data_IF_931188879037
#
_entry.id   IF_931188879037
#
_cell.length_a   1.000
_cell.length_b   1.000
_cell.length_c   1.000
_cell.angle_alpha   90.00
_cell.angle_beta   90.00
_cell.angle_gamma   90.00
#
_symmetry.space_group_name_H-M   'P 1'
#
loop_
_entity.id
_entity.type
_entity.pdbx_description
1 polymer ?
#
# COMPACT_ATOMS: atom_id res chain seq x y z
N UNK A 1 12.53 41.02 -3.87
CA UNK A 1 12.10 39.93 -3.52
C UNK A 1 13.38 38.74 -3.82
N UNK A 2 13.47 37.48 -2.99
CA UNK A 2 14.32 36.46 -3.66
C UNK A 2 13.02 35.99 -4.58
N UNK A 3 13.15 35.35 -5.78
CA UNK A 3 12.16 34.11 -6.35
C UNK A 3 12.22 32.38 -5.17
N UNK A 4 10.95 32.91 -5.30
CA UNK A 4 10.49 31.49 -3.90
C UNK A 4 10.54 30.43 -4.61
N UNK A 5 10.81 29.91 -6.53
CA UNK A 5 10.75 29.38 -6.66
C UNK A 5 11.97 29.17 -7.90
N UNK A 6 12.72 27.98 -8.17
CA UNK A 6 13.79 27.74 -9.10
C UNK A 6 13.46 27.47 -10.11
N UNK A 7 12.51 26.44 -10.06
CA UNK A 7 11.84 25.34 -11.50
C UNK A 7 10.32 25.30 -11.05
N UNK A 8 9.79 24.78 -11.89
CA UNK A 8 8.44 24.49 -11.31
C UNK A 8 8.09 22.55 -11.90
N UNK A 9 6.90 21.31 -11.74
CA UNK A 9 6.86 20.56 -12.40
C UNK A 9 5.32 20.57 -12.16
N UNK A 10 4.61 20.13 -13.77
CA UNK A 10 3.43 20.15 -13.61
C UNK A 10 2.63 19.07 -14.02
N UNK A 11 2.40 18.44 -13.04
CA UNK A 11 1.92 16.83 -12.96
C UNK A 11 0.53 16.63 -13.69
N UNK A 12 0.42 16.03 -14.72
CA UNK A 12 -0.74 15.79 -15.45
C UNK A 12 -0.83 14.38 -15.68
N UNK A 13 -1.67 14.13 -17.02
CA UNK A 13 -1.88 13.19 -17.17
C UNK A 13 -2.02 13.52 -18.95
N UNK A 14 -2.22 12.32 -19.54
CA UNK A 14 -2.76 12.62 -20.53
C UNK A 14 -3.97 13.13 -21.19
N UNK A 15 -4.57 14.06 -21.76
CA UNK A 15 -5.55 14.57 -22.05
C UNK A 15 -6.36 15.20 -21.29
N UNK A 16 -5.81 15.52 -20.40
CA UNK A 16 -5.98 15.98 -19.01
C UNK A 16 -6.17 18.12 -19.01
N UNK A 17 -5.72 18.48 -20.71
CA UNK A 17 -5.32 19.97 -20.72
C UNK A 17 -3.84 20.11 -20.54
N UNK A 18 -2.82 19.36 -20.48
CA UNK A 18 -1.75 19.98 -19.79
C UNK A 18 -0.70 20.76 -21.14
N UNK A 19 -1.28 20.22 -21.96
CA UNK A 19 -0.80 21.32 -23.69
C UNK A 19 -1.47 22.60 -23.59
N UNK A 20 -2.44 22.69 -23.07
CA UNK A 20 -3.04 24.12 -22.97
C UNK A 20 -2.40 24.79 -21.80
N UNK A 21 -2.52 24.49 -20.50
CA UNK A 21 -1.80 25.24 -19.41
C UNK A 21 -0.46 25.28 -20.01
N UNK A 22 0.71 24.46 -20.69
CA UNK A 22 1.64 24.65 -20.99
C UNK A 22 1.59 25.88 -21.67
N UNK A 23 0.65 26.15 -23.23
CA UNK A 23 0.67 27.46 -23.51
C UNK A 23 0.20 28.70 -23.24
N UNK A 24 -0.38 28.83 -22.44
CA UNK A 24 -0.61 29.73 -21.09
C UNK A 24 0.74 29.98 -20.40
N UNK A 25 1.48 28.77 -19.79
CA UNK A 25 2.42 29.37 -19.08
C UNK A 25 3.48 29.61 -20.03
N UNK A 26 3.85 29.45 -20.90
CA UNK A 26 4.91 29.71 -22.02
C UNK A 26 4.61 30.97 -22.74
N UNK A 27 3.19 31.63 -22.42
CA UNK A 27 2.96 33.06 -22.98
C UNK A 27 3.38 33.96 -22.22
N UNK A 28 3.70 33.40 -21.10
CA UNK A 28 4.36 34.56 -19.76
C UNK A 28 5.25 35.01 -19.82
N UNK A 29 6.25 35.88 -20.33
CA UNK A 29 7.63 36.49 -19.86
C UNK A 29 8.30 35.67 -19.16
N UNK A 30 9.07 35.42 -18.74
CA UNK A 30 10.29 34.62 -18.06
C UNK A 30 9.31 33.45 -17.58
N UNK A 31 8.80 32.80 -17.86
CA UNK A 31 8.32 31.44 -17.48
C UNK A 31 8.43 30.67 -18.87
N UNK A 32 8.92 29.00 -18.59
CA UNK A 32 9.58 28.49 -19.86
C UNK A 32 9.36 27.19 -18.97
N UNK A 33 7.86 26.25 -19.93
CA UNK A 33 7.44 24.89 -19.41
C UNK A 33 8.26 24.05 -21.10
N UNK A 34 9.09 23.04 -20.88
CA UNK A 34 9.58 22.32 -21.32
C UNK A 34 8.84 21.22 -22.28
N UNK A 35 7.95 20.70 -22.48
CA UNK A 35 7.02 19.68 -22.89
C UNK A 35 7.17 18.83 -21.54
N UNK A 36 7.21 17.63 -22.28
CA UNK A 36 7.67 16.28 -21.56
C UNK A 36 9.01 15.75 -21.74
N UNK A 37 9.63 16.81 -20.67
CA UNK A 37 11.27 16.66 -20.37
C UNK A 37 11.49 15.53 -20.49
N UNK A 38 10.63 14.48 -19.72
CA UNK A 38 11.20 12.86 -19.24
C UNK A 38 9.95 12.05 -19.41
N UNK A 39 9.39 12.14 -20.67
CA UNK A 39 8.83 11.23 -21.98
C UNK A 39 9.96 9.80 -22.10
N UNK A 40 9.88 9.05 -21.82
CA UNK A 40 10.74 7.61 -22.36
C UNK A 40 11.05 7.91 -24.06
N UNK A 41 9.80 8.13 -25.01
CA UNK A 41 9.51 8.01 -25.85
C UNK A 41 10.72 8.95 -27.02
N UNK A 42 10.43 10.12 -26.54
CA UNK A 42 11.33 11.69 -26.75
C UNK A 42 11.52 12.49 -25.65
N UNK A 43 12.30 13.98 -25.75
CA UNK A 43 12.70 14.37 -24.99
C UNK A 43 12.19 16.20 -24.90
N UNK A 44 11.26 16.12 -24.38
CA UNK A 44 10.85 17.88 -24.32
C UNK A 44 9.22 17.68 -25.23
N UNK A 45 9.57 17.35 -26.54
CA UNK A 45 8.66 17.67 -27.36
C UNK A 45 8.95 16.76 -28.91
N UNK A 46 7.91 15.67 -29.94
CA UNK A 46 8.00 14.89 -30.69
C UNK A 46 9.45 15.69 -31.38
N UNK A 47 9.91 14.70 -32.00
CA UNK A 47 11.42 15.19 -32.64
C UNK A 47 12.27 15.99 -32.67
N UNK A 48 12.19 16.41 -31.52
CA UNK A 48 13.50 17.18 -30.69
C UNK A 48 14.65 16.33 -30.68
N UNK A 49 16.24 16.79 -30.91
CA UNK A 49 16.96 16.06 -30.78
C UNK A 49 17.94 16.24 -29.40
N UNK A 50 17.63 16.86 -28.79
CA UNK A 50 18.43 17.96 -27.40
C UNK A 50 17.21 18.70 -26.78
N UNK A 51 17.48 18.83 -25.25
CA UNK A 51 16.67 19.84 -24.29
C UNK A 51 17.66 20.69 -23.65
N UNK A 52 17.54 21.56 -23.49
CA UNK A 52 19.25 22.35 -23.16
C UNK A 52 20.48 21.93 -22.74
N UNK A 53 20.44 21.29 -24.56
CA UNK A 53 22.30 20.87 -24.55
C UNK A 53 22.16 19.33 -24.22
N UNK A 54 20.90 18.93 -23.87
CA UNK A 54 20.75 17.63 -23.06
C UNK A 54 20.43 16.40 -24.12
N UNK A 55 21.03 15.24 -24.39
CA UNK A 55 20.54 14.28 -25.35
C UNK A 55 19.64 13.58 -24.81
N UNK A 56 18.70 13.02 -25.17
CA UNK A 56 17.48 11.63 -24.84
C UNK A 56 18.57 10.59 -24.14
N UNK A 57 19.73 10.20 -25.02
CA UNK A 57 20.47 9.03 -24.55
C UNK A 57 21.50 9.66 -23.29
N UNK A 58 21.97 10.79 -23.32
CA UNK A 58 22.12 11.51 -21.85
C UNK A 58 21.30 12.01 -20.57
N UNK A 59 20.41 12.02 -21.06
CA UNK A 59 19.09 12.44 -19.80
C UNK A 59 18.61 11.27 -19.51
N UNK A 60 18.23 10.07 -21.06
CA UNK A 60 17.88 8.41 -20.24
C UNK A 60 18.69 7.97 -19.22
N UNK A 61 20.44 7.87 -19.08
CA UNK A 61 21.27 7.39 -18.55
C UNK A 61 21.25 8.49 -17.42
N UNK A 62 21.13 9.65 -17.11
CA UNK A 62 21.14 10.13 -15.85
C UNK A 62 20.19 11.76 -16.64
N UNK A 63 18.56 11.14 -15.40
CA UNK A 63 17.97 12.49 -15.66
C UNK A 63 18.37 13.57 -14.65
N UNK A 64 18.75 13.79 -13.90
CA UNK A 64 19.09 14.54 -13.13
C UNK A 64 20.04 15.66 -13.51
N UNK A 65 20.38 15.18 -14.57
CA UNK A 65 21.30 16.45 -15.24
C UNK A 65 20.54 17.33 -15.96
N UNK A 66 19.43 16.92 -16.67
CA UNK A 66 18.72 17.78 -17.11
C UNK A 66 17.92 18.06 -16.18
N UNK A 67 17.29 17.93 -15.27
CA UNK A 67 16.74 18.45 -13.84
C UNK A 67 17.40 19.84 -13.26
N UNK A 68 18.42 19.29 -13.47
CA UNK A 68 19.26 20.65 -12.96
C UNK A 68 19.68 21.42 -13.98
N UNK A 69 20.04 21.38 -15.06
CA UNK A 69 20.05 22.59 -16.38
C UNK A 69 18.36 22.89 -16.57
N UNK A 70 17.28 22.38 -16.27
CA UNK A 70 15.64 23.12 -16.02
C UNK A 70 16.04 24.05 -15.04
N UNK A 71 16.48 23.81 -13.79
CA UNK A 71 16.39 24.62 -12.36
C UNK A 71 17.64 25.79 -12.99
N UNK A 72 18.30 25.94 -13.56
CA UNK A 72 19.63 26.62 -14.10
C UNK A 72 19.45 27.56 -15.19
N UNK A 73 18.28 27.42 -15.78
CA UNK A 73 17.91 28.21 -16.85
C UNK A 73 17.50 29.31 -16.51
N UNK A 74 17.57 30.10 -17.26
CA UNK A 74 17.18 31.76 -16.84
C UNK A 74 15.81 31.66 -17.09
N UNK A 75 15.12 32.43 -16.09
CA UNK A 75 13.98 32.37 -15.56
C UNK A 75 13.01 31.97 -15.39
N UNK A 76 11.96 31.00 -14.74
CA UNK A 76 11.63 30.05 -14.17
C UNK A 76 11.14 29.13 -15.18
N UNK A 77 12.03 27.82 -15.31
CA UNK A 77 11.57 26.72 -16.23
C UNK A 77 11.23 25.70 -15.57
N UNK A 78 10.23 25.11 -15.99
CA UNK A 78 9.54 23.82 -15.47
C UNK A 78 9.17 22.70 -17.11
N UNK A 79 8.53 21.51 -16.62
CA UNK A 79 8.61 20.75 -17.45
C UNK A 79 6.92 19.87 -16.51
N UNK A 80 6.10 19.47 -17.90
CA UNK A 80 5.05 18.36 -18.06
C UNK A 80 5.75 17.35 -17.24
N UNK A 81 5.08 16.44 -16.47
CA UNK A 81 5.13 14.98 -16.03
C UNK A 81 4.26 14.07 -16.13
N UNK A 82 4.09 12.93 -16.18
CA UNK A 82 2.76 12.06 -16.05
C UNK A 82 3.48 10.45 -15.63
N UNK A 83 2.59 9.78 -15.41
CA UNK A 83 2.45 8.30 -14.26
C UNK A 83 3.96 7.67 -14.93
N UNK A 84 3.75 7.65 -16.71
CA UNK A 84 4.45 6.67 -17.07
C UNK A 84 5.95 7.70 -18.04
N UNK A 85 6.19 8.80 -16.82
CA UNK A 85 7.74 9.05 -17.12
C UNK A 85 8.73 8.35 -16.26
N UNK A 86 9.87 8.94 -16.78
CA UNK A 86 10.73 8.51 -15.85
C UNK A 86 10.99 8.63 -13.87
N UNK A 87 10.65 7.12 -13.62
CA UNK A 87 9.94 7.35 -12.31
C UNK A 87 11.47 7.59 -11.66
N UNK A 88 12.26 7.88 -12.13
CA UNK A 88 13.69 8.60 -10.99
C UNK A 88 13.48 9.62 -10.66
N UNK A 89 12.42 10.35 -11.60
CA UNK A 89 12.78 12.10 -11.50
C UNK A 89 11.49 12.81 -9.81
N UNK A 90 10.54 11.70 -10.00
CA UNK A 90 9.37 12.40 -9.17
C UNK A 90 9.83 12.50 -7.68
N UNK A 91 10.42 11.69 -6.88
CA UNK A 91 11.15 11.53 -5.67
C UNK A 91 11.89 13.15 -6.25
N UNK A 92 12.54 13.32 -6.63
CA UNK A 92 13.60 14.79 -5.81
C UNK A 92 13.08 15.51 -6.44
N UNK A 93 11.77 15.89 -7.05
CA UNK A 93 11.40 17.40 -7.49
C UNK A 93 10.20 17.37 -6.03
N UNK A 94 9.51 16.44 -5.38
CA UNK A 94 8.65 16.56 -4.38
C UNK A 94 9.00 16.67 -3.46
N UNK A 95 10.99 16.06 -3.04
CA UNK A 95 11.63 16.60 -2.07
C UNK A 95 12.50 18.15 -2.24
N UNK A 96 12.38 19.30 -3.09
CA UNK A 96 12.73 20.00 -3.36
C UNK A 96 11.70 21.25 -3.38
N UNK A 97 11.88 21.78 -2.31
CA UNK A 97 10.85 22.85 -1.71
C UNK A 97 11.41 24.05 -2.76
N UNK A 98 11.84 24.14 -3.55
CA UNK A 98 12.46 25.84 -4.12
C UNK A 98 11.71 25.07 -5.93
N UNK A 99 11.54 23.97 -5.98
CA UNK A 99 10.14 23.28 -7.14
C UNK A 99 8.85 23.72 -6.89
N UNK A 100 8.49 24.30 -7.72
CA UNK A 100 6.77 24.88 -7.18
C UNK A 100 6.03 23.17 -8.15
N UNK A 101 4.87 22.71 -7.28
CA UNK A 101 4.38 21.93 -7.89
C UNK A 101 3.15 22.32 -8.19
N UNK A 102 2.44 22.18 -9.77
CA UNK A 102 0.93 22.08 -10.12
C UNK A 102 0.69 20.65 -10.57
N UNK A 103 -0.42 20.79 -10.03
CA UNK A 103 -1.28 19.15 -10.38
C UNK A 103 -2.54 19.48 -11.24
N UNK A 104 -2.19 19.04 -12.29
CA UNK A 104 -3.86 19.23 -13.12
C UNK A 104 -4.39 18.27 -13.83
N UNK A 105 -6.12 18.16 -12.20
CA UNK A 105 -6.43 16.64 -13.08
C UNK A 105 -7.57 17.11 -14.12
N UNK A 106 -8.65 15.70 -14.63
CA UNK A 106 -9.18 15.59 -15.31
C UNK A 106 -10.38 15.13 -15.07
N UNK A 107 -11.64 14.52 -15.10
CA UNK A 107 -12.23 13.72 -15.18
C UNK A 107 -11.42 12.31 -16.06
N UNK A 108 -11.13 11.17 -15.44
CA UNK A 108 -10.63 10.00 -15.62
C UNK A 108 -11.17 9.47 -17.02
N UNK A 109 -13.40 9.27 -16.88
CA UNK A 109 -13.93 8.90 -17.95
C UNK A 109 -13.42 9.72 -19.46
N UNK A 110 -13.57 11.22 -18.84
CA UNK A 110 -13.39 11.93 -20.62
C UNK A 110 -11.63 11.60 -20.92
N UNK A 111 -10.62 12.10 -20.05
CA UNK A 111 -9.57 11.64 -20.54
C UNK A 111 -9.13 10.63 -21.06
N UNK A 112 -9.72 9.35 -21.06
CA UNK A 112 -9.69 7.95 -21.49
C UNK A 112 -10.46 7.53 -22.90
N UNK A 113 -11.66 8.17 -22.74
CA UNK A 113 -12.40 8.42 -24.22
C UNK A 113 -11.73 9.12 -24.69
N UNK A 114 -10.60 10.09 -24.79
CA UNK A 114 -10.21 10.87 -25.56
C UNK A 114 -9.12 10.21 -25.61
N UNK A 115 -8.47 9.66 -24.72
CA UNK A 115 -7.55 8.85 -25.28
C UNK A 115 -7.12 8.17 -26.50
N UNK A 116 -8.02 7.40 -26.25
CA UNK A 116 -8.81 6.55 -27.14
C UNK A 116 -8.95 7.13 -28.95
N UNK A 117 -10.01 7.63 -28.65
CA UNK A 117 -9.94 8.56 -29.89
C UNK A 117 -8.75 8.99 -31.03
N UNK A 118 -7.74 9.38 -29.98
CA UNK A 118 -6.51 10.34 -30.30
C UNK A 118 -5.81 8.94 -30.88
N UNK A 119 -5.82 7.96 -30.67
CA UNK A 119 -5.23 6.58 -30.46
C UNK A 119 -5.95 6.20 -32.50
N UNK A 120 -7.03 5.69 -32.56
CA UNK A 120 -7.80 5.76 -33.34
C UNK A 120 -7.56 6.71 -34.81
N UNK A 121 -7.62 7.86 -34.26
CA UNK A 121 -7.81 9.14 -35.45
C UNK A 121 -6.23 9.48 -36.11
N UNK A 122 -4.90 9.02 -34.89
CA UNK A 122 -3.86 9.68 -34.94
C UNK A 122 -3.86 11.25 -34.82
N UNK A 123 -5.38 11.69 -33.84
CA UNK A 123 -5.15 13.60 -33.86
C UNK A 123 -4.61 13.53 -32.06
N UNK A 124 -3.58 13.81 -31.58
CA UNK A 124 -3.03 14.50 -30.95
C UNK A 124 -3.21 16.38 -30.33
N UNK A 125 -2.98 16.88 -31.24
CA UNK A 125 -3.30 18.64 -31.18
C UNK A 125 -4.10 19.09 -32.13
N UNK A 126 -5.20 19.81 -32.15
CA UNK A 126 -6.16 20.45 -32.52
C UNK A 126 -5.92 22.17 -32.74
N UNK A 127 -5.25 23.06 -33.45
CA UNK A 127 -5.20 24.67 -33.50
C UNK A 127 -6.20 24.72 -34.77
N UNK A 128 -7.23 24.61 -35.31
CA UNK A 128 -7.93 24.63 -36.18
C UNK A 128 -9.64 23.53 -35.87
N UNK A 129 -10.67 23.96 -35.49
CA UNK A 129 -11.80 22.84 -35.93
C UNK A 129 -12.63 22.76 -36.75
N UNK A 130 -12.21 22.89 -38.05
CA UNK A 130 -12.56 22.62 -39.41
C UNK A 130 -11.55 21.02 -39.60
N UNK A 131 -10.26 20.79 -38.88
CA UNK A 131 -9.68 19.57 -38.81
C UNK A 131 -9.83 18.60 -38.43
N UNK A 132 -10.96 19.19 -37.61
CA UNK A 132 -11.05 17.88 -36.54
C UNK A 132 -11.98 16.21 -37.46
N UNK A 133 -11.36 15.05 -36.58
CA UNK A 133 -11.57 13.66 -37.26
C UNK A 133 -12.58 13.46 -35.55
N UNK A 134 -13.40 13.64 -36.26
CA UNK A 134 -14.70 13.05 -35.64
C UNK A 134 -14.59 11.23 -35.33
N UNK A 135 -14.19 10.36 -34.47
CA UNK A 135 -14.50 9.10 -34.22
C UNK A 135 -15.31 8.25 -33.12
N UNK A 136 -16.11 7.37 -33.07
CA UNK A 136 -16.26 6.89 -32.14
C UNK A 136 -15.58 5.47 -31.91
N UNK A 137 -15.63 5.15 -30.27
CA UNK A 137 -14.46 4.52 -29.73
C UNK A 137 -15.23 3.34 -28.92
N UNK A 138 -14.92 1.68 -29.04
CA UNK A 138 -15.38 1.20 -28.01
C UNK A 138 -14.92 1.40 -26.46
N UNK A 139 -15.57 1.30 -26.09
CA UNK A 139 -14.92 1.64 -24.31
C UNK A 139 -14.63 -0.12 -23.60
N UNK A 140 -13.50 -0.48 -22.91
CA UNK A 140 -13.57 -1.59 -22.53
C UNK A 140 -13.27 -1.10 -20.79
N UNK A 141 -14.02 -1.98 -19.78
CA UNK A 141 -14.07 -1.83 -18.79
C UNK A 141 -12.54 -2.09 -17.87
N UNK A 142 -12.29 -3.13 -18.46
CA UNK A 142 -11.15 -3.19 -17.98
C UNK A 142 -9.85 -2.83 -17.78
N UNK A 143 -9.23 -2.28 -19.29
CA UNK A 143 -8.66 -1.42 -19.53
C UNK A 143 -8.82 0.60 -18.97
N UNK A 144 -10.46 0.42 -18.90
CA UNK A 144 -10.74 1.79 -18.25
C UNK A 144 -10.47 1.59 -16.65
N UNK A 145 -10.59 0.46 -15.85
CA UNK A 145 -9.78 0.55 -14.87
C UNK A 145 -8.48 0.37 -14.32
N UNK A 146 -7.55 -0.45 -14.97
CA UNK A 146 -6.47 -0.31 -15.10
C UNK A 146 -5.87 0.97 -15.20
N UNK A 147 -6.50 2.03 -16.42
CA UNK A 147 -6.13 3.45 -16.45
C UNK A 147 -6.38 4.08 -15.22
N UNK A 148 -7.14 4.17 -14.93
CA UNK A 148 -7.56 5.40 -13.24
C UNK A 148 -7.09 4.43 -12.03
N UNK A 149 -7.00 3.36 -12.16
CA UNK A 149 -5.43 2.69 -10.93
C UNK A 149 -4.48 3.24 -10.96
N UNK A 150 -3.88 3.63 -12.48
CA UNK A 150 -2.66 3.85 -12.77
C UNK A 150 -2.64 5.37 -12.31
N UNK A 151 -3.61 6.27 -12.42
CA UNK A 151 -3.91 7.61 -12.49
C UNK A 151 -3.62 7.97 -10.82
N UNK A 152 -4.49 7.06 -9.84
CA UNK A 152 -4.83 7.08 -8.61
C UNK A 152 -3.07 6.41 -7.84
N UNK A 153 -3.19 5.85 -8.64
CA UNK A 153 -1.82 5.19 -7.60
C UNK A 153 -0.54 6.26 -7.54
N UNK A 154 -0.72 7.18 -8.57
CA UNK A 154 0.39 8.14 -8.64
C UNK A 154 -0.58 9.07 -8.25
N UNK A 155 -1.23 9.86 -7.91
CA UNK A 155 -1.59 10.94 -7.32
C UNK A 155 -1.33 10.54 -6.06
N UNK A 156 -1.83 9.42 -5.19
CA UNK A 156 -1.20 8.68 -3.98
C UNK A 156 0.30 9.11 -3.85
N UNK A 157 1.15 8.73 -4.59
CA UNK A 157 2.77 9.32 -5.01
C UNK A 157 2.78 10.78 -4.14
N UNK A 158 1.97 11.30 -5.16
CA UNK A 158 1.88 13.03 -5.20
C UNK A 158 1.97 13.47 -3.79
N UNK A 159 0.63 12.97 -3.63
CA UNK A 159 0.03 14.05 -1.75
C UNK A 159 1.07 12.69 -0.99
N UNK A 160 1.61 11.44 -1.01
CA UNK A 160 2.36 11.25 -0.01
C UNK A 160 3.71 11.98 0.15
N UNK A 161 4.24 12.52 -0.93
CA UNK A 161 5.49 12.86 -1.07
C UNK A 161 5.36 14.61 -0.60
N UNK A 162 3.93 15.59 -0.97
CA UNK A 162 4.13 16.45 -0.46
C UNK A 162 4.13 16.72 0.80
N UNK A 163 3.15 15.74 1.78
CA UNK A 163 2.64 15.20 3.22
C UNK A 163 3.63 15.23 4.02
N UNK A 164 4.94 14.25 3.30
CA UNK A 164 5.86 13.95 4.02
C UNK A 164 7.37 14.86 4.01
N UNK A 165 7.20 15.60 3.43
CA UNK A 165 7.95 16.61 2.84
C UNK A 165 7.83 17.95 3.37
N UNK A 166 6.24 18.42 4.15
CA UNK A 166 5.54 19.44 4.44
C UNK A 166 5.16 20.39 3.42
N UNK A 167 5.09 20.13 2.24
CA UNK A 167 5.07 20.97 0.98
C UNK A 167 2.99 20.84 0.83
N UNK A 168 3.20 22.09 -0.40
CA UNK A 168 1.87 21.97 -0.89
C UNK A 168 1.57 22.67 -2.82
N UNK A 169 0.96 21.78 -3.30
CA UNK A 169 0.89 22.36 -4.55
C UNK A 169 -0.55 22.94 -5.16
N UNK A 170 -0.09 23.85 -6.00
CA UNK A 170 -1.47 24.26 -7.21
C UNK A 170 -2.51 23.49 -7.91
N UNK A 171 -3.59 23.21 -7.06
CA UNK A 171 -4.14 22.01 -7.89
C UNK A 171 -5.53 23.09 -8.64
N UNK A 172 -5.31 22.23 -10.02
CA UNK A 172 -6.01 22.27 -11.00
C UNK A 172 -7.32 21.28 -11.73
N UNK A 173 -8.20 21.43 -11.88
CA UNK A 173 -8.93 20.11 -12.48
C UNK A 173 -8.86 21.48 -14.66
N UNK A 174 -9.63 20.57 -15.41
CA UNK A 174 -8.95 21.16 -16.94
C UNK A 174 -10.17 22.00 -17.29
N UNK A 175 -11.52 22.08 -16.30
CA UNK A 175 -12.43 23.40 -16.52
C UNK A 175 -11.61 24.78 -15.78
N UNK A 176 -10.81 25.03 -14.81
CA UNK A 176 -10.33 25.77 -14.30
C UNK A 176 -8.96 26.34 -15.39
N UNK A 177 -8.72 25.92 -16.11
CA UNK A 177 -7.39 26.25 -16.93
C UNK A 177 -7.64 27.11 -17.37
N UNK A 178 -9.43 27.91 -17.96
CA UNK A 178 -9.40 28.93 -18.64
C UNK A 178 -9.84 30.09 -17.78
N UNK A 179 -10.14 30.10 -16.33
CA UNK A 179 -10.58 30.72 -15.40
C UNK A 179 -9.04 31.87 -15.56
N UNK A 180 -9.87 33.28 -16.01
CA UNK A 180 -8.65 33.98 -15.62
C UNK A 180 -8.46 34.76 -14.36
N UNK A 181 -9.09 34.02 -13.35
CA UNK A 181 -9.01 34.87 -11.82
C UNK A 181 -7.78 33.29 -11.55
N UNK A 182 -8.06 32.36 -12.01
CA UNK A 182 -7.23 30.72 -11.05
C UNK A 182 -6.00 30.99 -12.19
N UNK A 183 -5.88 31.58 -13.34
CA UNK A 183 -4.56 32.10 -13.72
C UNK A 183 -4.00 32.75 -12.98
N UNK A 184 -4.19 34.03 -12.66
CA UNK A 184 -3.42 35.08 -12.37
C UNK A 184 -2.68 34.59 -10.32
N UNK A 185 -3.86 33.51 -10.57
CA UNK A 185 -3.58 32.66 -8.78
C UNK A 185 -2.20 32.07 -9.39
N UNK A 186 -2.56 31.15 -9.95
CA UNK A 186 -1.06 30.22 -10.38
C UNK A 186 0.03 31.19 -10.71
N UNK A 187 -0.13 32.31 -11.14
CA UNK A 187 1.43 33.22 -11.82
C UNK A 187 1.59 33.67 -10.02
N UNK A 188 0.72 34.37 -9.41
CA UNK A 188 0.87 34.76 -8.18
C UNK A 188 1.40 33.63 -7.42
N UNK A 189 1.56 32.15 -7.42
CA UNK A 189 2.10 30.90 -6.55
C UNK A 189 3.40 31.01 -6.88
N UNK A 190 3.87 30.87 -8.30
CA UNK A 190 4.40 31.00 -8.94
C UNK A 190 5.42 31.81 -8.95
N UNK A 191 5.32 33.00 -8.04
CA UNK A 191 5.93 34.42 -7.35
C UNK A 191 6.04 35.42 -8.66
N UNK A 192 4.85 35.17 -9.60
CA UNK A 192 5.09 36.41 -11.05
C UNK A 192 4.40 37.01 -10.73
N UNK A 193 3.66 38.15 -11.49
CA UNK A 193 2.83 39.13 -11.74
C UNK A 193 1.78 38.60 -12.20
N UNK A 194 0.56 38.84 -10.91
CA UNK A 194 -0.88 38.20 -11.07
C UNK A 194 -1.04 39.01 -12.49
N UNK A 195 -0.96 40.17 -12.61
CA UNK A 195 -1.69 41.18 -13.30
C UNK A 195 -1.23 40.92 -15.04
N UNK A 196 -0.05 39.46 -15.29
CA UNK A 196 0.71 39.37 -16.60
C UNK A 196 -0.76 38.86 -17.02
N UNK A 197 -1.34 39.24 -18.41
CA UNK A 197 -2.80 38.75 -19.45
C UNK A 197 -1.91 37.71 -20.22
N UNK A 198 -1.85 36.57 -19.56
CA UNK A 198 -2.33 35.39 -20.47
C UNK A 198 -2.56 35.28 -22.02
N UNK A 199 -2.11 35.71 -22.71
CA UNK A 199 -3.11 35.16 -23.95
C UNK A 199 -3.56 33.99 -24.38
N UNK A 200 -4.60 33.37 -24.06
CA UNK A 200 -4.81 31.63 -24.28
C UNK A 200 -4.50 31.97 -26.04
N UNK A 201 -3.71 30.55 -26.33
CA UNK A 201 -3.36 30.22 -27.14
C UNK A 201 -4.26 29.61 -28.19
N UNK A 202 -4.49 29.59 -29.55
CA UNK A 202 -5.61 29.21 -30.05
C UNK A 202 -5.81 27.82 -30.06
N UNK A 203 -5.92 26.88 -29.14
CA UNK A 203 -6.22 25.64 -28.91
C UNK A 203 -7.48 25.66 -28.57
N UNK A 204 -8.05 24.23 -29.53
CA UNK A 204 -9.56 24.20 -29.55
C UNK A 204 -9.89 22.82 -28.72
N UNK A 205 -11.30 22.78 -28.08
CA UNK A 205 -11.61 21.69 -27.37
C UNK A 205 -11.54 20.57 -28.46
N UNK A 206 -10.67 19.16 -28.57
CA UNK A 206 -10.74 18.23 -29.40
C UNK A 206 -11.95 17.51 -29.36
N UNK A 207 -12.63 17.32 -28.77
CA UNK A 207 -13.73 16.02 -28.66
C UNK A 207 -15.16 16.77 -27.82
N UNK A 208 -15.31 18.33 -28.27
CA UNK A 208 -16.40 18.59 -27.55
C UNK A 208 -17.79 17.46 -27.57
N UNK A 209 -19.02 17.47 -27.12
CA UNK A 209 -20.19 16.61 -27.07
C UNK A 209 -20.02 15.23 -25.85
N UNK A 210 -21.40 14.49 -25.75
CA UNK A 210 -21.60 13.98 -24.26
C UNK A 210 -20.98 12.76 -24.87
N UNK A 211 -20.65 12.14 -23.39
CA UNK A 211 -19.98 10.74 -23.12
C UNK A 211 -20.14 9.81 -24.58
N UNK A 212 -21.78 9.45 -23.95
CA UNK A 212 -22.68 8.67 -24.88
C UNK A 212 -21.88 8.92 -26.71
N UNK A 213 -22.23 9.77 -27.29
CA UNK A 213 -22.04 10.44 -28.75
C UNK A 213 -20.73 9.71 -28.96
N UNK A 214 -19.88 9.48 -27.85
CA UNK A 214 -18.22 9.38 -28.29
C UNK A 214 -18.02 8.04 -28.76
N UNK A 215 -18.93 6.94 -27.77
CA UNK A 215 -18.83 5.40 -27.98
C UNK A 215 -19.40 4.73 -28.64
N UNK A 216 -19.21 4.10 -28.99
CA UNK A 216 -20.14 2.56 -29.94
C UNK A 216 -21.01 1.66 -28.97
N UNK A 217 -20.55 1.70 -27.50
CA UNK A 217 -20.63 0.75 -26.21
C UNK A 217 -21.40 1.58 -25.23
N UNK A 218 -22.09 2.83 -25.24
CA UNK A 218 -22.52 3.48 -24.20
C UNK A 218 -22.71 3.04 -22.93
N UNK A 219 -23.50 1.76 -22.92
CA UNK A 219 -24.48 0.54 -21.98
C UNK A 219 -22.89 0.14 -20.86
N UNK A 220 -22.01 -0.18 -21.70
CA UNK A 220 -20.75 -0.76 -21.20
C UNK A 220 -20.00 0.63 -19.87
N UNK A 221 -20.33 1.29 -19.90
CA UNK A 221 -19.78 2.40 -19.18
C UNK A 221 -20.46 2.11 -17.71
N UNK A 222 -21.61 2.58 -17.39
CA UNK A 222 -22.13 2.33 -15.84
C UNK A 222 -21.92 0.50 -15.48
N UNK A 223 -21.81 -0.17 -15.87
CA UNK A 223 -20.81 -1.80 -15.31
C UNK A 223 -19.95 -1.67 -14.53
N UNK A 224 -18.98 -0.76 -15.50
CA UNK A 224 -17.34 -0.82 -15.16
C UNK A 224 -17.35 0.28 -14.37
N UNK A 225 -18.01 1.19 -14.59
CA UNK A 225 -17.78 2.05 -13.20
C UNK A 225 -18.48 1.70 -11.42
N UNK A 226 -19.37 0.98 -12.12
CA UNK A 226 -20.07 0.28 -10.59
C UNK A 226 -19.22 -0.74 -10.38
N UNK A 227 -17.83 -1.42 -10.97
CA UNK A 227 -16.85 -2.19 -10.62
C UNK A 227 -15.78 -1.38 -9.89
N UNK A 228 -15.58 0.16 -10.17
CA UNK A 228 -14.67 0.56 -9.50
C UNK A 228 -15.13 1.19 -8.14
N UNK A 229 -14.16 0.87 -7.05
CA UNK A 229 -14.79 1.35 -5.57
C UNK A 229 -15.03 2.86 -5.88
N UNK A 230 -15.97 3.51 -6.13
CA UNK A 230 -16.06 5.06 -6.47
C UNK A 230 -16.02 5.60 -5.01
N UNK A 231 -15.95 5.28 -4.08
CA UNK A 231 -16.09 5.70 -2.62
C UNK A 231 -14.38 5.06 -1.76
N UNK A 232 -13.61 4.57 -2.81
CA UNK A 232 -12.66 4.07 -1.71
C UNK A 232 -13.20 2.96 -0.29
N UNK A 233 -14.35 2.24 -0.65
CA UNK A 233 -14.95 1.83 0.23
C UNK A 233 -14.24 0.20 0.37
N UNK A 234 -13.96 -0.39 -0.83
CA UNK A 234 -12.94 -1.75 -0.39
C UNK A 234 -11.28 -0.99 0.19
N UNK A 235 -11.15 0.13 -0.13
CA UNK A 235 -10.43 0.56 0.67
C UNK A 235 -10.52 1.46 1.86
N UNK A 236 -11.22 0.72 2.42
CA UNK A 236 -11.20 0.77 4.10
C UNK A 236 -9.79 1.58 4.52
N UNK A 237 -9.63 2.70 4.89
CA UNK A 237 -8.28 2.14 5.85
C UNK A 237 -7.38 1.40 6.19
N UNK A 238 -6.49 0.66 6.53
CA UNK A 238 -6.19 -0.44 7.06
C UNK A 238 -6.00 0.50 8.28
N UNK A 239 -6.38 0.63 9.63
CA UNK A 239 -6.66 1.19 10.60
C UNK A 239 -5.08 0.82 11.42
N UNK A 240 -5.00 -0.62 11.49
CA UNK A 240 -3.91 -1.27 12.48
C UNK A 240 -2.42 -1.14 11.83
N UNK A 241 -1.91 -0.50 12.73
CA UNK A 241 -0.35 0.18 12.41
C UNK A 241 0.55 -0.80 11.54
N UNK A 242 1.06 -0.02 10.77
CA UNK A 242 2.30 -0.76 9.72
C UNK A 242 3.42 -1.60 10.63
N UNK A 243 3.15 -2.81 10.71
CA UNK A 243 4.38 -3.51 11.57
C UNK A 243 5.55 -3.51 10.70
N UNK A 244 6.63 -3.45 11.52
CA UNK A 244 8.10 -3.79 11.28
C UNK A 244 8.58 -5.41 10.99
N UNK A 245 9.30 -5.81 10.46
CA UNK A 245 9.61 -7.01 10.18
C UNK A 245 10.15 -8.15 11.63
N UNK A 246 10.24 -7.40 12.62
CA UNK A 246 10.34 -8.63 13.91
C UNK A 246 11.47 -9.51 14.12
N UNK A 247 12.49 -8.74 13.21
CA UNK A 247 14.26 -9.63 13.13
C UNK A 247 14.00 -10.31 14.16
N UNK A 248 14.35 -9.88 15.51
CA UNK A 248 14.44 -10.15 16.91
C UNK A 248 13.72 -10.99 17.62
N UNK A 249 12.81 -12.11 16.93
CA UNK A 249 11.76 -12.83 17.21
C UNK A 249 12.27 -13.88 16.40
N UNK A 250 13.28 -13.90 15.25
CA UNK A 250 13.28 -15.07 14.63
C UNK A 250 14.30 -16.41 15.41
N UNK A 251 13.99 -17.37 15.04
CA UNK A 251 14.69 -18.95 15.32
C UNK A 251 15.06 -19.23 14.13
N UNK A 252 16.39 -19.61 14.20
CA UNK A 252 17.26 -20.35 13.10
C UNK A 252 17.03 -21.92 13.88
N UNK A 253 17.45 -23.10 13.65
CA UNK A 253 17.59 -24.30 13.63
C UNK A 253 19.35 -24.47 13.64
N UNK A 254 19.79 -24.59 14.59
CA UNK A 254 21.54 -24.75 14.67
C UNK A 254 21.48 -26.19 13.77
N UNK A 255 22.57 -26.49 12.83
CA UNK A 255 22.90 -27.28 11.81
C UNK A 255 21.77 -27.55 10.99
N UNK A 256 20.52 -26.90 10.58
CA UNK A 256 19.63 -26.88 9.40
C UNK A 256 19.67 -25.31 8.84
N UNK A 257 19.24 -25.02 8.31
CA UNK A 257 19.27 -23.84 7.23
C UNK A 257 17.71 -23.50 6.94
N UNK A 258 16.83 -24.06 7.97
CA UNK A 258 15.64 -23.46 8.43
C UNK A 258 15.89 -22.30 9.47
N UNK A 259 14.54 -21.40 9.37
CA UNK A 259 14.42 -20.21 9.57
C UNK A 259 12.76 -20.10 10.09
N UNK A 260 12.25 -20.12 11.37
CA UNK A 260 11.07 -19.71 12.56
C UNK A 260 10.63 -17.95 12.06
N UNK A 261 9.64 -17.36 11.67
CA UNK A 261 9.31 -16.27 11.45
C UNK A 261 8.17 -16.55 12.65
N UNK A 262 7.38 -15.93 13.46
CA UNK A 262 6.77 -16.31 14.68
C UNK A 262 5.50 -15.07 14.56
N UNK A 263 4.31 -15.56 14.35
CA UNK A 263 3.32 -14.84 14.43
C UNK A 263 2.73 -15.20 16.01
N UNK A 264 3.04 -14.14 16.90
CA UNK A 264 2.54 -13.99 18.03
C UNK A 264 1.70 -14.47 18.29
N UNK A 265 1.38 -15.46 19.54
CA UNK A 265 -0.15 -16.49 20.02
C UNK A 265 -0.18 -17.27 18.99
N UNK A 266 0.54 -17.37 17.78
CA UNK A 266 0.16 -19.09 17.06
C UNK A 266 1.37 -20.11 18.48
N UNK A 267 1.94 -21.69 17.28
CA UNK A 267 1.82 -22.49 18.50
C UNK A 267 3.60 -22.10 18.48
N UNK A 268 3.96 -21.15 19.12
CA UNK A 268 5.39 -20.81 19.77
C UNK A 268 6.33 -21.73 19.65
N UNK A 269 5.93 -22.84 20.60
CA UNK A 269 6.72 -23.33 21.86
C UNK A 269 6.63 -24.79 21.14
N UNK A 270 5.14 -25.08 20.90
CA UNK A 270 5.04 -26.03 19.56
C UNK A 270 6.16 -26.15 18.73
N UNK A 271 6.58 -25.18 18.09
CA UNK A 271 7.64 -24.84 16.84
C UNK A 271 8.91 -24.51 17.21
N UNK A 272 9.17 -24.16 18.35
CA UNK A 272 10.45 -23.85 18.67
C UNK A 272 11.08 -25.42 19.04
N UNK A 273 10.36 -26.15 20.02
CA UNK A 273 10.64 -27.57 20.49
C UNK A 273 11.20 -28.33 18.93
N UNK A 274 10.20 -28.45 18.27
CA UNK A 274 10.50 -29.21 16.69
C UNK A 274 11.63 -28.82 16.11
N UNK A 275 12.04 -27.00 16.51
CA UNK A 275 13.05 -26.50 15.36
C UNK A 275 14.13 -26.77 16.24
N UNK A 276 14.20 -26.79 17.21
CA UNK A 276 15.11 -27.54 18.36
C UNK A 276 15.99 -29.00 18.17
N UNK A 277 15.06 -29.53 17.68
CA UNK A 277 15.27 -31.43 17.14
C UNK A 277 15.09 -31.50 15.84
N UNK A 278 15.61 -30.50 14.96
CA UNK A 278 15.80 -31.09 13.21
C UNK A 278 17.16 -30.96 13.35
N UNK A 279 17.81 -31.78 12.50
CA UNK A 279 19.33 -31.74 12.33
C UNK A 279 20.04 -32.31 13.10
N UNK A 280 19.82 -33.31 14.12
CA UNK A 280 20.40 -33.25 15.56
C UNK A 280 21.35 -34.60 15.46
N UNK A 281 22.37 -34.47 14.08
CA UNK A 281 23.54 -35.80 14.01
C UNK A 281 24.46 -34.81 14.88
N UNK A 282 24.64 -34.19 15.61
CA UNK A 282 25.86 -33.22 16.76
C UNK A 282 25.49 -32.29 17.40
N UNK A 283 24.11 -32.25 17.58
CA UNK A 283 23.97 -30.73 18.79
C UNK A 283 23.19 -30.20 18.04
N UNK A 284 21.78 -30.15 18.85
CA UNK A 284 20.53 -29.75 18.34
C UNK A 284 20.49 -28.82 18.98
N UNK A 285 19.74 -27.64 18.51
CA UNK A 285 19.81 -26.20 19.67
C UNK A 285 18.76 -24.98 18.31
N UNK A 286 18.81 -23.97 18.72
CA UNK A 286 17.87 -23.05 18.67
C UNK A 286 19.16 -21.34 18.09
N UNK A 287 19.77 -20.70 17.35
CA UNK A 287 19.69 -19.61 16.94
C UNK A 287 19.00 -18.35 17.37
N UNK A 288 19.23 -17.26 18.51
CA UNK A 288 17.98 -16.25 18.24
C UNK A 288 18.28 -15.02 18.35
N UNK A 289 17.65 -14.06 18.71
CA UNK A 289 18.39 -12.45 18.99
C UNK A 289 18.93 -12.01 17.64
N UNK A 290 18.46 -12.35 16.81
CA UNK A 290 18.82 -11.49 15.73
C UNK A 290 18.95 -10.28 15.46
N UNK A 291 19.90 -9.65 14.39
CA UNK A 291 19.51 -8.79 14.49
C UNK A 291 19.95 -8.31 12.43
N UNK A 292 18.86 -7.36 12.56
CA UNK A 292 19.11 -7.13 10.33
C UNK A 292 20.61 -7.57 9.84
N UNK A 293 21.74 -7.05 10.74
CA UNK A 293 22.83 -7.56 10.09
C UNK A 293 23.22 -9.12 10.77
N UNK A 294 23.25 -9.65 11.61
CA UNK A 294 23.52 -11.14 11.92
C UNK A 294 22.59 -11.64 11.30
N UNK A 295 21.14 -11.48 10.94
CA UNK A 295 20.41 -12.67 10.14
C UNK A 295 21.16 -12.60 8.43
N UNK A 296 21.65 -11.53 8.26
CA UNK A 296 22.20 -11.58 6.48
C UNK A 296 23.35 -12.26 6.37
N UNK A 297 24.39 -12.25 7.80
CA UNK A 297 25.05 -13.12 8.44
C UNK A 297 24.50 -14.55 8.30
N UNK A 298 23.80 -15.03 8.59
CA UNK A 298 23.38 -15.88 8.65
C UNK A 298 22.65 -17.16 7.31
N UNK A 299 22.08 -16.19 6.59
CA UNK A 299 21.98 -16.37 5.15
C UNK A 299 22.82 -16.79 4.26
N UNK A 300 23.70 -15.39 4.30
CA UNK A 300 25.06 -15.88 4.01
C UNK A 300 26.21 -17.51 3.97
N UNK A 301 26.37 -17.65 5.22
CA UNK A 301 26.23 -18.97 6.12
C UNK A 301 25.44 -20.12 5.95
N UNK A 302 24.17 -20.25 5.43
CA UNK A 302 23.35 -21.32 5.11
C UNK A 302 22.47 -21.26 3.84
N UNK A 303 23.38 -21.23 2.64
CA UNK A 303 23.14 -21.08 1.07
C UNK A 303 21.69 -21.96 1.23
N UNK A 304 20.55 -21.59 0.77
CA UNK A 304 19.49 -22.40 0.11
C UNK A 304 18.17 -22.73 1.41
N UNK A 305 18.79 -22.03 2.44
CA UNK A 305 17.81 -21.43 3.62
C UNK A 305 16.33 -21.40 3.57
N UNK A 306 15.87 -21.60 4.18
CA UNK A 306 14.33 -21.49 4.20
C UNK A 306 13.64 -20.98 5.28
N UNK A 307 13.03 -20.14 5.23
CA UNK A 307 11.95 -18.86 6.16
C UNK A 307 11.01 -19.58 6.56
N UNK A 308 10.06 -20.04 7.32
CA UNK A 308 8.82 -20.06 6.73
C UNK A 308 7.95 -19.36 8.32
N UNK A 309 6.57 -19.62 8.31
CA UNK A 309 5.89 -18.77 9.84
C UNK A 309 4.68 -20.08 9.60
N UNK A 310 3.53 -19.78 10.69
CA UNK A 310 2.92 -20.60 10.98
C UNK A 310 1.22 -20.07 10.99
N UNK A 311 0.51 -20.13 10.52
CA UNK A 311 -1.07 -19.66 10.48
C UNK A 311 -1.68 -20.45 11.54
N UNK A 312 -2.45 -19.53 12.57
CA UNK A 312 -3.19 -20.57 12.84
C UNK A 312 -5.09 -20.12 13.19
N UNK A 313 -5.43 -20.83 12.81
CA UNK A 313 -7.04 -20.66 13.03
C UNK A 313 -7.82 -19.43 13.55
N UNK A 314 -7.92 -18.10 13.19
CA UNK A 314 -8.39 -16.94 13.64
C UNK A 314 -9.13 -17.34 15.44
N UNK A 315 -9.93 -18.01 16.00
CA UNK A 315 -10.37 -18.13 17.46
C UNK A 315 -9.70 -19.03 17.85
N UNK A 316 -8.66 -20.02 17.30
CA UNK A 316 -7.72 -20.33 18.19
C UNK A 316 -6.76 -19.42 18.67
N UNK A 317 -5.94 -19.00 17.72
CA UNK A 317 -5.04 -18.04 18.12
C UNK A 317 -5.59 -16.39 19.00
N UNK A 318 -6.74 -16.00 18.59
CA UNK A 318 -7.44 -15.37 19.85
C UNK A 318 -7.80 -15.71 21.25
N UNK A 319 -8.03 -16.96 21.55
CA UNK A 319 -8.43 -18.04 22.43
C UNK A 319 -6.74 -18.05 23.18
N UNK A 320 -5.35 -18.58 22.97
CA UNK A 320 -4.46 -18.69 23.41
C UNK A 320 -4.08 -17.32 23.73
N UNK A 321 -4.15 -15.77 22.59
CA UNK A 321 -4.03 -14.80 23.56
C UNK A 321 -4.72 -14.22 24.61
N UNK A 322 -6.13 -14.40 24.57
CA UNK A 322 -6.48 -13.86 25.51
C UNK A 322 -6.55 -14.92 26.78
N UNK A 323 -5.61 -16.40 27.09
CA UNK A 323 -5.49 -16.80 27.84
C UNK A 323 -4.62 -16.76 28.38
N UNK A 324 -3.61 -16.19 27.79
CA UNK A 324 -1.95 -15.98 27.45
C UNK A 324 -1.67 -14.46 28.24
N UNK A 325 -2.76 -13.26 27.83
CA UNK A 325 -2.38 -12.06 28.04
C UNK A 325 -3.37 -11.30 28.71
N UNK A 326 -4.69 -11.99 28.95
CA UNK A 326 -5.92 -11.72 29.78
C UNK A 326 -5.95 -12.27 30.34
N UNK A 327 -6.18 -13.57 30.63
CA UNK A 327 -6.88 -14.28 32.16
C UNK A 327 -6.27 -14.81 32.69
N UNK A 328 -4.25 -14.27 32.55
CA UNK A 328 -3.57 -14.29 33.90
C UNK A 328 -3.21 -12.96 34.79
N UNK A 329 -2.38 -12.98 35.86
CA UNK A 329 -2.27 -12.14 36.54
C UNK A 329 -1.70 -11.48 36.30
N UNK A 330 -0.83 -11.43 35.30
CA UNK A 330 0.42 -10.32 34.97
C UNK A 330 0.06 -9.02 34.29
N UNK A 331 -0.81 -8.97 33.38
CA UNK A 331 -1.28 -7.41 32.97
C UNK A 331 -2.58 -6.90 33.66
N UNK A 332 -2.29 -6.65 34.77
CA UNK A 332 -4.00 -5.95 35.44
C UNK A 332 -4.25 -4.76 35.11
N UNK A 333 -3.00 -3.59 34.91
CA UNK A 333 -3.60 -2.68 34.16
C UNK A 333 -4.55 -2.81 33.15
N UNK A 334 -4.05 -3.28 32.03
CA UNK A 334 -4.58 -3.36 30.73
C UNK A 334 -6.50 -4.22 31.09
N UNK A 335 -6.12 -4.77 31.91
CA UNK A 335 -7.73 -5.70 32.47
C UNK A 335 -8.82 -4.71 32.99
N UNK A 336 -8.12 -3.72 33.40
CA UNK A 336 -8.58 -2.65 34.41
C UNK A 336 -9.18 -1.86 33.27
N UNK A 337 -8.27 -1.36 31.97
CA UNK A 337 -8.92 -0.56 30.88
C UNK A 337 -9.59 -1.60 29.92
N UNK A 338 -9.55 -2.76 30.19
CA UNK A 338 -10.70 -3.69 29.13
C UNK A 338 -12.10 -3.58 29.94
N UNK A 339 -12.03 -3.66 31.50
CA UNK A 339 -13.21 -3.45 32.78
C UNK A 339 -13.68 -2.61 32.34
N UNK A 340 -13.48 -1.50 32.93
CA UNK A 340 -13.85 0.04 33.34
C UNK A 340 -14.08 1.02 31.52
N UNK A 341 -13.34 0.89 30.84
CA UNK A 341 -13.54 1.57 29.68
C UNK A 341 -13.89 0.61 28.68
N UNK A 342 -14.08 -0.73 28.38
CA UNK A 342 -14.56 -0.94 27.20
C UNK A 342 -15.79 -2.33 27.77
N UNK A 343 -16.01 -2.90 28.74
CA UNK A 343 -17.02 -3.19 29.41
C UNK A 343 -17.10 -4.57 29.21
N UNK A 344 -15.77 -4.90 29.06
CA UNK A 344 -15.48 -6.80 29.33
C UNK A 344 -15.98 -7.21 30.70
N UNK A 345 -16.54 -8.33 30.38
CA UNK A 345 -17.08 -8.94 31.47
C UNK A 345 -15.90 -9.97 32.03
N UNK A 346 -14.92 -8.78 32.82
CA UNK A 346 -14.10 -9.74 33.46
C UNK A 346 -14.04 -9.62 35.14
N UNK A 347 -14.18 -10.67 35.93
CA UNK A 347 -14.03 -10.22 37.26
C UNK A 347 -12.79 -9.88 37.87
N UNK A 348 -13.15 -9.90 39.21
CA UNK A 348 -11.71 -8.96 39.69
C UNK A 348 -10.40 -9.69 39.72
N UNK A 349 -9.42 -9.36 39.62
CA UNK A 349 -7.74 -9.86 39.10
C UNK A 349 -7.83 -11.45 39.63
N UNK A 350 -8.48 -11.50 41.11
CA UNK A 350 -7.84 -12.14 42.18
C UNK A 350 -8.83 -13.27 41.75
N UNK A 351 -9.99 -13.30 41.09
CA UNK A 351 -10.80 -14.67 40.88
C UNK A 351 -10.65 -14.40 39.05
N UNK A 352 -9.81 -14.17 38.69
CA UNK A 352 -9.81 -14.42 36.98
C UNK A 352 -9.31 -15.65 37.12
N UNK A 353 -8.30 -16.59 37.84
CA UNK A 353 -8.15 -18.17 37.33
C UNK A 353 -9.11 -18.56 37.84
N UNK A 354 -10.16 -18.33 38.85
CA UNK A 354 -11.31 -19.32 39.49
C UNK A 354 -12.51 -19.06 38.51
N UNK A 355 -12.63 -18.41 36.82
CA UNK A 355 -13.43 -18.25 36.35
C UNK A 355 -13.72 -19.50 35.73
N UNK A 356 -15.58 -19.82 36.24
CA UNK A 356 -16.27 -20.78 35.44
C UNK A 356 -16.34 -20.96 34.12
N UNK A 357 -16.50 -22.04 33.16
CA UNK A 357 -16.26 -21.69 31.22
C UNK A 357 -17.86 -20.76 30.90
N UNK A 358 -18.55 -20.69 31.78
CA UNK A 358 -19.44 -19.54 31.09
C UNK A 358 -19.01 -18.24 31.28
N UNK A 359 -18.75 -17.83 32.48
CA UNK A 359 -17.51 -16.15 32.52
C UNK A 359 -16.59 -16.20 31.61
N UNK A 360 -15.84 -17.60 31.38
CA UNK A 360 -14.81 -17.84 30.34
C UNK A 360 -15.04 -17.23 28.78
N UNK A 361 -16.42 -18.03 28.44
CA UNK A 361 -16.70 -17.48 27.20
C UNK A 361 -17.22 -16.30 26.85
N UNK A 362 -18.03 -15.65 28.40
CA UNK A 362 -18.11 -14.47 28.49
C UNK A 362 -17.38 -13.60 28.13
N UNK A 363 -16.54 -13.50 28.93
CA UNK A 363 -15.28 -12.68 28.84
C UNK A 363 -14.04 -12.69 27.17
N UNK A 364 -14.05 -13.92 26.89
CA UNK A 364 -13.58 -13.98 25.66
C UNK A 364 -14.36 -13.81 24.49
N UNK A 365 -15.51 -13.68 25.13
CA UNK A 365 -16.81 -13.13 23.58
C UNK A 365 -16.30 -11.48 23.88
N UNK A 366 -16.01 -11.00 24.84
CA UNK A 366 -16.25 -9.37 24.99
C UNK A 366 -14.60 -8.84 24.47
N UNK A 367 -13.86 -9.95 24.68
CA UNK A 367 -12.24 -9.89 24.06
C UNK A 367 -12.26 -9.84 22.53
N UNK A 368 -12.96 -10.45 22.02
CA UNK A 368 -13.40 -10.27 20.53
C UNK A 368 -13.80 -9.33 19.99
N UNK A 369 -15.37 -8.66 20.98
CA UNK A 369 -15.88 -7.82 20.07
C UNK A 369 -14.97 -6.37 20.68
N UNK A 370 -14.11 -6.73 21.56
CA UNK A 370 -12.66 -5.03 21.69
C UNK A 370 -12.32 -5.62 20.73
N UNK A 371 -11.35 -6.29 20.34
CA UNK A 371 -10.54 -6.54 18.79
C UNK A 371 -10.86 -6.20 17.85
N UNK A 372 -12.40 -6.32 17.46
CA UNK A 372 -13.37 -5.50 16.64
C UNK A 372 -12.70 -4.09 16.31
N UNK A 373 -13.15 -3.27 17.62
CA UNK A 373 -13.05 -1.70 17.61
C UNK A 373 -11.49 -1.52 17.27
N UNK A 374 -10.56 -2.47 18.53
CA UNK A 374 -9.12 -1.75 18.57
C UNK A 374 -8.52 -2.67 16.79
N UNK A 375 -8.70 -3.07 16.36
CA UNK A 375 -7.86 -3.53 15.05
C UNK A 375 -8.56 -2.20 13.88
N UNK A 376 -9.66 -2.27 14.37
CA UNK A 376 -10.06 -0.65 13.51
C UNK A 376 -9.73 0.27 13.68
N UNK A 377 -8.79 0.81 14.79
CA UNK A 377 -8.56 2.38 15.54
C UNK A 377 -9.53 2.51 15.88
N UNK A 378 -10.56 2.30 16.72
CA UNK A 378 -10.94 3.20 17.25
C UNK A 378 -11.51 2.96 18.88
N UNK A 379 -9.75 2.49 19.32
CA UNK A 379 -9.73 2.05 20.50
C UNK A 379 -7.94 3.09 21.18
N UNK A 380 -8.24 3.54 22.17
CA UNK A 380 -6.72 4.38 22.80
C UNK A 380 -5.73 3.23 23.20
N UNK A 381 -6.11 1.72 22.65
CA UNK A 381 -5.26 0.60 23.82
C UNK A 381 -4.27 0.21 22.21
N UNK A 382 -2.99 0.08 22.30
CA UNK A 382 -2.49 0.12 21.11
C UNK A 382 -2.44 -1.04 20.82
N UNK A 383 -2.02 -1.76 19.17
CA UNK A 383 -2.42 -2.87 18.56
C UNK A 383 -1.48 -4.15 18.97
N UNK A 384 -1.62 -4.63 20.18
CA UNK A 384 -0.22 -6.00 20.66
C UNK A 384 0.15 -7.16 19.17
N UNK A 385 1.13 -7.03 18.93
CA UNK A 385 1.36 -8.30 18.21
C UNK A 385 0.58 -9.47 18.63
N UNK A 386 0.68 -9.99 19.97
CA UNK A 386 -0.47 -11.33 20.33
C UNK A 386 -1.73 -11.06 19.30
N UNK A 387 -2.43 -10.22 19.76
CA UNK A 387 -3.96 -9.99 19.23
C UNK A 387 -3.96 -9.06 17.73
N UNK A 388 -2.82 -8.38 16.60
CA UNK A 388 -2.79 -8.44 15.69
C UNK A 388 -3.39 -9.19 14.57
N UNK A 389 -3.99 -8.68 13.55
CA UNK A 389 -4.29 -9.72 12.31
C UNK A 389 -2.72 -10.29 11.40
N UNK A 390 -3.21 -11.79 11.38
CA UNK A 390 -1.76 -12.37 10.83
C UNK A 390 -1.22 -11.73 9.62
N UNK A 391 -2.12 -11.75 9.07
CA UNK A 391 -1.95 -10.77 7.16
C UNK A 391 -1.20 -9.27 7.46
N UNK A 392 -1.58 -8.71 8.76
CA UNK A 392 -0.52 -7.63 9.31
C UNK A 392 0.64 -8.61 9.54
N UNK A 393 1.14 -8.99 10.02
CA UNK A 393 2.19 -9.56 10.76
C UNK A 393 3.36 -9.91 9.44
N UNK A 394 2.49 -10.88 8.66
CA UNK A 394 3.40 -11.42 7.85
C UNK A 394 3.84 -10.73 6.42
N UNK A 395 2.51 -9.47 6.68
CA UNK A 395 3.22 -8.21 5.60
C UNK A 395 4.26 -7.35 6.05
N UNK A 396 4.45 -7.41 7.51
CA UNK A 396 5.84 -6.66 8.15
C UNK A 396 6.89 -7.58 7.77
N UNK A 397 6.70 -8.40 7.93
CA UNK A 397 8.00 -9.30 7.75
C UNK A 397 8.58 -8.92 6.90
N UNK A 398 7.66 -8.94 4.92
CA UNK A 398 8.04 -9.19 3.81
C UNK A 398 8.73 -7.50 3.92
N UNK A 399 9.11 -6.36 4.70
CA UNK A 399 9.98 -5.36 4.29
C UNK A 399 11.01 -5.57 4.76
N UNK A 400 11.86 -7.04 4.88
CA UNK A 400 12.78 -6.86 5.48
C UNK A 400 13.28 -8.74 4.88
N UNK A 401 12.40 -9.62 4.93
CA UNK A 401 12.34 -11.10 4.57
C UNK A 401 10.94 -11.80 4.48
N UNK A 402 10.86 -12.69 3.28
CA UNK A 402 9.68 -13.35 3.18
C UNK A 402 10.14 -14.88 3.42
N UNK A 403 8.44 -15.11 4.41
CA UNK A 403 8.38 -16.89 4.40
C UNK A 403 8.58 -17.56 3.21
N UNK A 404 9.41 -18.44 2.89
CA UNK A 404 9.18 -19.51 2.08
C UNK A 404 8.21 -20.18 1.96
N UNK A 405 7.44 -20.62 3.04
CA UNK A 405 6.36 -21.72 3.40
C UNK A 405 5.40 -20.83 4.58
N UNK A 406 4.29 -20.77 4.23
CA UNK A 406 3.12 -20.48 4.76
C UNK A 406 2.44 -21.61 5.40
N UNK A 407 2.82 -22.18 6.94
CA UNK A 407 2.20 -23.36 6.91
C UNK A 407 1.24 -23.28 7.64
N UNK A 408 0.22 -24.03 8.16
CA UNK A 408 -1.19 -24.25 8.84
C UNK A 408 -1.17 -24.98 10.01
N UNK A 409 -1.36 -24.73 11.12
CA UNK A 409 -1.37 -25.25 12.26
C UNK A 409 -2.13 -26.79 12.20
N UNK A 410 -3.39 -26.63 11.61
CA UNK A 410 -4.60 -27.79 11.54
C UNK A 410 -3.70 -29.09 10.58
N UNK A 411 -2.54 -28.68 9.69
CA UNK A 411 -1.89 -29.63 9.30
C UNK A 411 -0.39 -30.14 9.66
N UNK A 412 -0.28 -29.35 10.64
CA UNK A 412 1.22 -28.62 10.47
C UNK A 412 2.33 -29.72 10.81
N UNK A 413 2.33 -31.02 11.11
CA UNK A 413 3.11 -31.95 10.57
C UNK A 413 3.41 -32.30 9.51
N UNK A 414 2.35 -32.25 8.72
CA UNK A 414 2.92 -32.78 7.02
C UNK A 414 3.25 -31.15 6.23
N UNK A 415 3.09 -29.62 6.99
CA UNK A 415 3.57 -29.10 6.15
C UNK A 415 5.35 -28.65 6.51
N UNK A 416 5.68 -29.29 7.77
CA UNK A 416 6.90 -29.33 8.18
C UNK A 416 7.53 -30.66 7.96
N UNK A 417 6.75 -31.64 7.67
CA UNK A 417 7.26 -33.12 6.72
C UNK A 417 8.21 -32.03 5.90
N UNK A 418 6.99 -31.62 4.86
CA UNK A 418 7.58 -30.95 3.29
C UNK A 418 8.59 -30.20 3.50
N UNK A 419 8.58 -29.19 4.12
CA UNK A 419 9.42 -28.28 4.67
C UNK A 419 10.87 -29.08 5.08
N UNK A 420 11.08 -29.95 6.04
CA UNK A 420 12.51 -30.80 6.29
C UNK A 420 12.84 -31.39 4.76
N UNK A 421 11.78 -32.01 4.06
CA UNK A 421 12.20 -32.83 3.01
C UNK A 421 12.61 -31.97 2.45
N UNK A 422 12.37 -30.99 1.90
CA UNK A 422 12.65 -29.48 0.80
C UNK A 422 13.92 -28.93 1.56
N UNK A 423 14.73 -29.54 2.31
CA UNK A 423 16.04 -28.97 2.78
C UNK A 423 16.84 -30.28 2.54
N UNK A 424 16.09 -31.61 2.33
CA UNK A 424 17.09 -32.65 2.67
C UNK A 424 17.09 -33.64 3.83
N UNK A 425 16.31 -32.72 4.92
CA UNK A 425 16.55 -33.39 6.28
C UNK A 425 15.16 -34.28 6.41
N UNK A 426 15.35 -35.40 7.17
CA UNK A 426 14.60 -36.05 8.09
C UNK A 426 13.54 -35.04 9.33
N UNK A 427 12.20 -35.21 9.00
CA UNK A 427 11.81 -34.04 10.02
C UNK A 427 11.89 -35.08 11.85
N UNK A 428 11.99 -34.38 12.76
CA UNK A 428 11.45 -35.15 14.14
C UNK A 428 10.16 -35.42 14.32
N UNK A 429 9.04 -36.23 15.12
CA UNK A 429 8.34 -36.28 15.10
C UNK A 429 7.60 -34.58 16.27
N UNK A 430 6.54 -33.93 15.44
CA UNK A 430 5.75 -32.84 15.63
C UNK A 430 6.12 -33.14 17.61
N UNK A 431 6.11 -32.43 18.39
CA UNK A 431 5.93 -32.27 19.84
C UNK A 431 4.42 -32.58 19.64
N UNK A 432 3.61 -32.57 21.58
CA UNK A 432 2.21 -32.58 21.79
C UNK A 432 2.35 -31.12 21.92
N UNK A 433 1.04 -30.45 22.08
CA UNK A 433 0.90 -28.83 21.74
C UNK A 433 0.76 -28.92 23.26
N UNK A 434 1.98 -27.56 24.18
CA UNK A 434 2.17 -27.50 25.51
C UNK A 434 1.23 -26.34 25.61
N UNK A 435 0.69 -26.13 25.08
CA UNK A 435 -0.67 -24.48 24.91
C UNK A 435 -1.56 -25.26 25.43
N UNK A 436 -1.89 -26.65 25.49
CA UNK A 436 -3.17 -27.03 25.88
C UNK A 436 -3.14 -26.80 27.61
N UNK A 437 -2.43 -25.99 28.14
CA UNK A 437 -2.73 -25.35 29.28
C UNK A 437 -3.91 -24.39 29.73
N UNK A 438 -4.35 -24.17 28.27
CA UNK A 438 -5.84 -23.02 29.10
C UNK A 438 -6.47 -23.64 29.87
N UNK A 439 -7.27 -22.87 30.75
CA UNK A 439 -8.36 -22.96 31.69
C UNK A 439 -9.68 -23.89 31.47
N UNK A 440 -9.58 -24.03 30.00
CA UNK A 440 -10.90 -24.73 29.21
C UNK A 440 -10.64 -24.96 27.64
N UNK A 441 -10.77 -25.73 27.60
CA UNK A 441 -10.01 -26.44 25.96
C UNK A 441 -11.36 -25.26 24.61
N UNK A 442 -10.54 -25.09 23.65
CA UNK A 442 -11.16 -24.34 22.54
C UNK A 442 -12.59 -25.02 22.57
N UNK A 443 -12.50 -26.83 21.93
CA UNK A 443 -13.81 -26.95 21.54
C UNK A 443 -15.53 -26.75 22.84
N UNK A 444 -14.73 -26.78 24.17
CA UNK A 444 -15.54 -25.93 24.89
C UNK A 444 -16.26 -24.96 25.09
N UNK A 445 -15.34 -23.64 24.46
CA UNK A 445 -15.18 -22.29 24.15
C UNK A 445 -16.49 -21.85 23.41
N UNK A 446 -15.74 -22.17 21.91
CA UNK A 446 -16.26 -22.12 20.55
C UNK A 446 -17.45 -22.23 20.43
N UNK A 447 -18.38 -21.37 20.67
CA UNK A 447 -20.11 -21.37 19.93
C UNK A 447 -20.06 -20.30 18.64
N UNK A 448 -21.03 -20.34 17.89
CA UNK A 448 -21.86 -19.61 16.81
C UNK A 448 -21.55 -18.21 17.51
N UNK A 449 -21.62 -17.56 18.57
CA UNK A 449 -21.79 -16.47 18.78
C UNK A 449 -19.93 -16.15 18.70
N UNK A 450 -19.09 -16.75 19.22
CA UNK A 450 -17.69 -16.35 19.60
C UNK A 450 -17.31 -16.75 18.18
N UNK A 451 -17.57 -18.08 17.10
CA UNK A 451 -16.89 -17.50 16.03
C UNK A 451 -17.34 -16.06 15.11
N UNK A 452 -18.81 -15.75 15.58
CA UNK A 452 -19.36 -14.42 14.60
C UNK A 452 -18.24 -13.27 15.04
N UNK A 453 -18.21 -13.52 16.41
CA UNK A 453 -17.27 -12.22 16.68
C UNK A 453 -16.15 -12.14 16.37
N UNK A 454 -15.66 -13.61 16.27
CA UNK A 454 -13.79 -13.62 16.12
C UNK A 454 -13.56 -13.17 14.38
N UNK A 455 -15.13 -13.92 13.50
CA UNK A 455 -15.00 -13.09 12.00
C UNK A 455 -15.34 -11.77 12.39
N UNK A 456 -16.29 -11.12 12.81
CA UNK A 456 -16.15 -9.81 12.80
C UNK A 456 -14.50 -8.89 13.36
N UNK A 457 -14.13 -9.62 13.84
CA UNK A 457 -12.68 -9.06 14.30
C UNK A 457 -11.47 -9.31 13.32
N UNK A 458 -11.63 -10.27 12.74
CA UNK A 458 -10.15 -10.99 12.17
C UNK A 458 -10.99 -11.43 10.14
N UNK A 459 -12.09 -10.77 10.23
CA UNK A 459 -12.54 -10.88 8.79
C UNK A 459 -11.44 -11.15 7.70
N UNK A 460 -10.73 -10.09 7.47
CA UNK A 460 -9.62 -9.82 6.52
C UNK A 460 -8.45 -11.46 6.51
N UNK A 461 -7.82 -11.78 8.04
CA UNK A 461 -7.58 -13.74 7.85
C UNK A 461 -8.10 -14.50 7.56
N UNK A 462 -9.94 -14.27 7.58
CA UNK A 462 -10.66 -15.35 7.16
C UNK A 462 -10.68 -15.28 5.70
N UNK A 463 -10.29 -14.09 5.13
CA UNK A 463 -10.57 -14.17 3.90
C UNK A 463 -9.59 -14.01 2.88
N UNK A 464 -8.39 -13.47 3.34
CA UNK A 464 -6.74 -13.79 2.69
C UNK A 464 -6.55 -15.07 3.27
N UNK A 465 -6.93 -16.05 3.94
CA UNK A 465 -5.92 -17.36 4.23
C UNK A 465 -7.79 -18.43 3.87
N UNK A 466 -8.67 -18.15 4.01
CA UNK A 466 -9.58 -18.96 3.56
C UNK A 466 -10.14 -19.31 4.75
N UNK A 467 -10.15 -19.41 6.10
CA UNK A 467 -10.57 -20.36 6.86
C UNK A 467 -12.55 -20.13 6.95
N UNK A 468 -12.21 -21.53 6.93
CA UNK A 468 -14.03 -21.66 7.86
C UNK A 468 -14.64 -21.66 8.39
N UNK A 469 -15.62 -21.99 9.26
CA UNK A 469 -16.05 -21.64 10.96
C UNK A 469 -14.90 -22.77 11.59
N UNK A 470 -13.84 -22.58 12.38
CA UNK A 470 -13.20 -23.32 13.54
C UNK A 470 -14.24 -24.88 13.90
N UNK A 471 -13.30 -25.82 13.28
CA UNK A 471 -13.53 -26.94 13.88
C UNK A 471 -12.68 -27.37 14.91
N UNK A 472 -12.40 -28.43 15.64
CA UNK A 472 -12.00 -29.64 16.64
C UNK A 472 -11.12 -30.40 15.43
N UNK A 473 -9.78 -29.59 15.46
CA UNK A 473 -9.35 -30.93 14.97
C UNK A 473 -9.01 -32.20 15.16
N UNK A 474 -8.46 -32.93 14.25
CA UNK A 474 -8.81 -34.45 14.56
C UNK A 474 -7.25 -34.68 15.75
N UNK A 475 -8.05 -35.20 16.90
CA UNK A 475 -7.30 -35.60 17.86
C UNK A 475 -5.93 -35.87 18.08
#
# INVERSE_FOLDING_TARGET
MAARFTSFVLFAEMRTGSNLLESILNSVPGITCHGEAFNPLFIGYPKSAELLGVTRPARDADPHLLLDRIRRAGGLNGFRFFHDHDARVPERVLADPACAKIVLTRNPLDSYVSLKIARQTGQWKLGDAAQRKAARVRFDGDEFAAHVGAIQDFQRRIQHGLQSTGQTAFYLDYEDVQDAAVQAGLLTFLGRDGGATATPGRMVRQNPGMIDEKLLNPEAVAPALARLDRFNLSRTPYFEPRRGPAVPSFMAATGAPLLFMPIRSGPDLRIRRWLAGIGAEGGGGLTEGFSQKTLRAWWRANPGHRGFTVLSHPVARAHRCFCDVIATDRFAELRDILRDTYGLPLPPDAQIAAMDLAAHRAAFTGFLRFLKANLAGQTGVWIDPAWASQSAVIAGFSAFAAPDLIAREDRLAEDLGWLAKACGLVAPPLPDDPDDAAPFALAEVCDSKVEAAARAAYGRDYDAFGFGDWQPGPG
#
